data_IF_154083556994
#
_entry.id   IF_154083556994
#
_cell.length_a   1.000
_cell.length_b   1.000
_cell.length_c   1.000
_cell.angle_alpha   90.00
_cell.angle_beta   90.00
_cell.angle_gamma   90.00
#
_symmetry.space_group_name_H-M   'P 1'
#
loop_
_entity.id
_entity.type
_entity.pdbx_description
1 polymer ?
#
# COMPACT_ATOMS: atom_id res chain seq x y z
N UNK A 1 -33.78 10.67 2.33
CA UNK A 1 -33.34 10.50 4.33
C UNK A 1 -33.08 12.48 4.41
N UNK A 2 -32.19 13.23 2.98
CA UNK A 2 -31.98 14.45 3.38
C UNK A 2 -33.36 15.12 3.35
N UNK A 3 -34.18 15.12 3.04
CA UNK A 3 -35.34 15.87 2.87
C UNK A 3 -35.92 16.21 4.68
N UNK A 4 -36.04 15.00 5.01
CA UNK A 4 -36.60 14.83 6.79
C UNK A 4 -35.72 15.20 7.77
N UNK A 5 -34.39 15.44 8.11
CA UNK A 5 -33.09 15.20 8.67
C UNK A 5 -33.84 16.86 9.98
N UNK A 6 -34.55 17.68 9.56
CA UNK A 6 -34.91 18.80 10.44
C UNK A 6 -36.13 18.39 11.45
N UNK A 7 -36.57 17.18 10.79
CA UNK A 7 -38.06 16.47 11.56
C UNK A 7 -38.03 15.24 12.38
N UNK A 8 -37.45 14.70 11.84
CA UNK A 8 -36.62 12.78 12.68
C UNK A 8 -35.20 13.02 13.08
N UNK A 9 -35.00 11.84 13.61
CA UNK A 9 -33.44 11.04 14.01
C UNK A 9 -33.79 10.37 12.58
N UNK A 10 -32.86 9.90 11.64
CA UNK A 10 -32.38 8.80 10.77
C UNK A 10 -32.64 7.57 11.51
N UNK A 11 -32.50 7.35 12.72
CA UNK A 11 -32.89 5.71 13.55
C UNK A 11 -34.72 5.94 13.58
N UNK A 12 -35.24 6.58 13.33
CA UNK A 12 -36.89 6.63 13.98
C UNK A 12 -37.08 6.20 12.16
N UNK A 13 -36.73 7.16 11.46
CA UNK A 13 -36.64 6.97 10.05
C UNK A 13 -36.57 5.65 9.19
N UNK A 14 -35.16 5.12 9.45
CA UNK A 14 -35.07 3.68 9.48
C UNK A 14 -35.74 2.61 9.98
N UNK A 15 -36.69 2.91 11.39
CA UNK A 15 -37.71 2.26 12.49
C UNK A 15 -38.85 1.67 11.14
N UNK A 16 -39.03 3.23 11.16
CA UNK A 16 -40.42 3.45 10.17
C UNK A 16 -40.76 2.88 8.86
N UNK A 17 -39.27 2.96 8.19
CA UNK A 17 -39.42 2.29 6.79
C UNK A 17 -38.69 0.94 7.21
N UNK A 18 -38.83 0.32 8.16
CA UNK A 18 -38.23 -1.35 8.78
C UNK A 18 -37.27 -1.77 7.59
N UNK A 19 -36.17 -0.54 7.75
CA UNK A 19 -34.95 -0.44 6.70
C UNK A 19 -33.95 -0.50 8.22
N UNK A 20 -32.89 -1.69 7.82
CA UNK A 20 -31.54 -1.78 8.63
C UNK A 20 -30.96 -0.49 8.17
N UNK A 21 -30.23 -0.20 10.43
CA UNK A 21 -29.31 0.87 9.78
C UNK A 21 -27.95 0.91 8.91
N UNK A 22 -27.63 -0.23 9.29
CA UNK A 22 -26.39 -0.61 8.31
C UNK A 22 -26.39 -0.37 7.12
N UNK A 23 -27.44 -0.99 6.39
CA UNK A 23 -27.87 -0.85 5.30
C UNK A 23 -28.07 0.87 4.73
N UNK A 24 -28.53 1.51 5.50
CA UNK A 24 -27.97 3.21 5.48
C UNK A 24 -27.15 3.77 5.28
N UNK A 25 -26.28 3.49 6.31
CA UNK A 25 -24.88 4.04 5.93
C UNK A 25 -24.13 3.11 5.46
N UNK A 26 -24.42 2.18 4.67
CA UNK A 26 -23.37 1.12 3.56
C UNK A 26 -23.06 2.08 2.50
N UNK A 27 -22.09 2.70 2.00
CA UNK A 27 -22.20 3.43 0.65
C UNK A 27 -21.20 2.31 -0.12
N UNK A 28 -21.60 1.10 -1.15
CA UNK A 28 -20.89 0.59 -2.11
C UNK A 28 -19.37 2.00 -2.48
N UNK A 29 -18.21 0.98 -2.56
CA UNK A 29 -17.46 1.90 -3.22
C UNK A 29 -16.49 0.85 -4.19
N UNK A 30 -16.43 1.25 -5.13
CA UNK A 30 -15.78 0.16 -6.13
C UNK A 30 -14.50 0.27 -5.55
N UNK A 31 -13.68 -0.55 -6.20
CA UNK A 31 -12.18 -0.42 -5.89
C UNK A 31 -11.95 -1.47 -4.62
N UNK A 32 -10.58 -2.02 -4.08
CA UNK A 32 -9.85 -2.04 -3.30
C UNK A 32 -10.04 -1.39 -2.04
N UNK A 33 -10.63 -1.73 -0.89
CA UNK A 33 -10.06 -1.00 0.66
C UNK A 33 -8.50 -1.09 0.95
N UNK A 34 -8.43 0.31 1.11
CA UNK A 34 -6.85 0.39 2.29
C UNK A 34 -6.38 1.58 1.68
N UNK A 35 -5.15 1.70 2.07
CA UNK A 35 -4.28 2.82 1.40
C UNK A 35 -3.81 2.66 0.10
N UNK A 36 -4.02 3.25 -1.09
CA UNK A 36 -2.79 3.50 -2.23
C UNK A 36 -1.31 2.51 -1.93
N UNK A 37 -0.78 2.15 -2.51
CA UNK A 37 0.86 1.87 -2.24
C UNK A 37 1.65 3.32 -2.60
N UNK A 38 2.93 3.24 -1.93
CA UNK A 38 3.52 4.66 -1.91
C UNK A 38 4.35 4.93 -3.57
N UNK A 39 4.74 5.55 -4.35
CA UNK A 39 5.27 5.96 -5.54
C UNK A 39 6.93 6.31 -5.49
N UNK A 40 7.00 6.76 -4.02
CA UNK A 40 8.18 7.47 -3.86
C UNK A 40 8.55 6.79 -2.61
N UNK A 41 10.02 7.07 -2.41
CA UNK A 41 10.72 6.14 -1.36
C UNK A 41 11.59 7.58 -0.86
N UNK A 42 12.10 8.26 0.61
CA UNK A 42 12.82 8.93 1.38
C UNK A 42 14.11 7.89 1.64
N UNK A 43 14.79 8.85 1.48
CA UNK A 43 15.99 8.61 2.25
C UNK A 43 16.87 9.25 2.90
N UNK A 44 18.01 8.61 3.83
CA UNK A 44 18.31 9.61 5.41
C UNK A 44 18.88 10.60 4.70
N UNK A 45 19.50 10.93 3.67
CA UNK A 45 20.77 12.32 2.95
C UNK A 45 19.30 13.02 1.98
N UNK A 46 17.89 12.88 2.57
CA UNK A 46 16.84 14.03 2.63
C UNK A 46 16.27 14.48 1.10
N UNK A 47 16.80 13.44 0.27
CA UNK A 47 16.30 13.08 -0.75
C UNK A 47 14.90 11.93 -1.50
N UNK A 48 14.35 12.52 -2.49
CA UNK A 48 12.92 11.36 -2.79
C UNK A 48 13.49 11.07 -4.18
N UNK A 49 13.07 9.37 -4.00
CA UNK A 49 13.64 8.70 -5.11
C UNK A 49 12.34 7.78 -5.51
N UNK A 50 11.96 7.68 -7.13
CA UNK A 50 11.11 6.74 -7.46
C UNK A 50 11.43 5.21 -7.48
N UNK A 51 9.93 5.01 -7.32
CA UNK A 51 10.04 3.40 -7.67
C UNK A 51 10.57 2.42 -8.44
N UNK A 52 10.98 3.51 -9.57
CA UNK A 52 11.56 2.70 -10.90
C UNK A 52 13.36 2.95 -10.37
N UNK A 53 13.96 3.69 -9.50
CA UNK A 53 15.15 3.88 -9.49
C UNK A 53 15.86 3.18 -7.92
N UNK A 54 14.48 2.36 -6.93
CA UNK A 54 14.66 1.27 -6.36
C UNK A 54 15.03 0.45 -6.59
N UNK A 55 14.01 -0.25 -8.01
CA UNK A 55 14.14 -1.60 -8.82
C UNK A 55 15.24 -1.48 -9.47
N UNK A 56 15.72 -0.39 -9.77
CA UNK A 56 17.02 -0.54 -10.71
C UNK A 56 18.14 -0.78 -9.55
N UNK A 57 17.89 -0.13 -8.27
CA UNK A 57 18.91 -0.78 -7.24
C UNK A 57 19.20 -1.94 -6.58
N UNK A 58 17.78 -3.19 -6.54
CA UNK A 58 17.64 -4.11 -6.44
C UNK A 58 17.84 -5.01 -7.21
N UNK A 59 17.59 -4.98 -8.59
CA UNK A 59 18.56 -5.20 -9.92
C UNK A 59 19.87 -5.41 -9.60
N UNK A 60 20.37 -4.13 -9.23
CA UNK A 60 21.87 -4.24 -9.43
C UNK A 60 22.33 -5.12 -8.17
N UNK A 61 21.63 -5.27 -6.75
CA UNK A 61 21.72 -6.13 -6.13
C UNK A 61 21.91 -7.69 -6.09
N UNK A 62 21.29 -7.92 -6.99
CA UNK A 62 21.06 -9.41 -7.31
C UNK A 62 21.59 -9.56 -8.65
N UNK A 63 22.38 -8.64 -8.90
CA UNK A 63 23.38 -8.92 -10.33
C UNK A 63 24.54 -9.72 -10.13
N UNK A 64 24.48 -9.34 -8.46
CA UNK A 64 26.19 -9.74 -8.09
C UNK A 64 26.24 -11.38 -8.15
N UNK A 65 27.65 -11.85 -8.03
CA UNK A 65 27.62 -13.60 -8.34
C UNK A 65 26.97 -14.09 -7.48
N UNK A 66 26.61 -15.20 -7.17
CA UNK A 66 25.85 -15.69 -6.46
C UNK A 66 24.74 -15.32 -5.38
N UNK A 67 24.23 -14.02 -5.75
CA UNK A 67 23.32 -13.45 -4.88
C UNK A 67 22.34 -13.91 -5.10
N UNK A 68 21.60 -15.14 -4.18
CA UNK A 68 20.32 -15.42 -3.78
C UNK A 68 19.60 -14.94 -2.58
N UNK A 69 19.21 -13.96 -3.07
CA UNK A 69 19.01 -13.15 -1.82
C UNK A 69 17.18 -12.79 -1.85
N UNK A 70 16.49 -12.87 -0.66
CA UNK A 70 15.17 -13.61 -0.93
C UNK A 70 15.28 -11.57 -0.51
N UNK A 71 13.50 -10.67 -0.46
CA UNK A 71 12.99 -9.40 -0.24
C UNK A 71 13.50 -9.22 1.28
N UNK A 72 13.98 -10.11 1.92
CA UNK A 72 14.22 -9.67 3.98
C UNK A 72 15.28 -9.10 3.64
N UNK A 73 17.21 -9.75 2.55
CA UNK A 73 17.98 -9.49 2.86
C UNK A 73 18.19 -8.17 2.28
N UNK A 74 17.45 -8.16 0.59
CA UNK A 74 17.24 -6.46 -0.19
C UNK A 74 16.87 -5.79 0.93
N UNK A 75 15.56 -5.91 1.54
CA UNK A 75 15.40 -4.64 2.55
C UNK A 75 15.87 -4.17 3.33
N UNK A 76 17.24 -5.44 4.13
CA UNK A 76 18.48 -4.79 5.16
C UNK A 76 19.35 -4.11 4.16
N UNK A 77 19.49 -4.24 3.27
CA UNK A 77 21.25 -3.49 1.97
C UNK A 77 20.48 -2.76 1.91
N UNK A 78 19.26 -2.39 1.36
CA UNK A 78 18.82 -0.78 1.06
C UNK A 78 18.38 0.33 1.63
N UNK A 79 18.64 -0.69 3.15
CA UNK A 79 18.69 0.64 4.60
C UNK A 79 19.96 1.07 4.51
N UNK A 80 20.63 -0.06 4.89
CA UNK A 80 22.45 0.27 5.37
C UNK A 80 23.18 0.85 4.06
N UNK A 81 23.34 0.25 3.16
CA UNK A 81 24.44 0.62 2.20
C UNK A 81 23.50 1.98 0.76
N UNK A 82 21.93 1.96 1.05
CA UNK A 82 21.41 2.96 0.29
C UNK A 82 20.76 4.60 1.16
N UNK A 83 20.74 3.60 2.56
CA UNK A 83 20.23 4.53 3.32
C UNK A 83 18.67 5.04 3.06
N UNK A 84 17.87 4.23 2.29
CA UNK A 84 16.71 4.00 1.93
C UNK A 84 15.69 4.05 3.68
N UNK A 85 14.75 4.88 3.37
CA UNK A 85 13.77 4.86 4.48
C UNK A 85 12.40 3.68 4.03
N UNK A 86 12.91 2.99 3.84
CA UNK A 86 12.02 1.60 3.20
C UNK A 86 11.40 -0.01 3.96
N UNK A 87 10.19 -0.29 3.73
CA UNK A 87 9.58 -1.25 4.49
C UNK A 87 9.80 -2.46 3.74
N UNK A 88 10.40 -3.60 4.58
CA UNK A 88 9.94 -4.95 3.74
C UNK A 88 8.60 -5.25 2.96
N UNK A 89 7.91 -5.01 3.38
CA UNK A 89 6.56 -4.82 2.46
C UNK A 89 6.35 -4.21 1.34
N UNK A 90 7.09 -2.84 1.31
CA UNK A 90 7.20 -1.89 -0.55
C UNK A 90 8.42 -3.18 -1.02
N UNK A 91 9.30 -3.33 -0.54
CA UNK A 91 10.33 -4.08 -1.29
C UNK A 91 9.70 -5.39 -1.85
N UNK A 92 9.22 -6.21 -1.10
CA UNK A 92 7.88 -7.35 -1.33
C UNK A 92 7.51 -7.01 -2.60
N UNK A 93 6.73 -5.84 -2.16
CA UNK A 93 5.91 -5.89 -3.66
C UNK A 93 6.39 -4.93 -4.78
N UNK A 94 7.36 -4.44 -5.08
CA UNK A 94 8.25 -4.01 -5.87
C UNK A 94 8.90 -5.53 -6.75
N UNK A 95 9.54 -6.22 -5.73
CA UNK A 95 9.99 -7.33 -6.53
C UNK A 95 9.11 -8.41 -7.11
N UNK A 96 7.86 -8.55 -6.74
CA UNK A 96 6.77 -9.05 -7.33
C UNK A 96 5.72 -8.48 -8.57
N UNK A 97 6.18 -7.67 -8.50
CA UNK A 97 5.76 -5.86 -9.71
C UNK A 97 6.65 -6.34 -10.57
N UNK A 98 7.80 -6.67 -10.59
CA UNK A 98 9.02 -6.61 -11.54
C UNK A 98 9.48 -8.37 -11.69
N UNK A 99 8.77 -9.04 -11.10
CA UNK A 99 8.71 -10.57 -11.54
C UNK A 99 10.60 -11.09 -10.97
N UNK A 100 10.70 -10.54 -9.82
CA UNK A 100 12.15 -10.69 -8.99
C UNK A 100 12.27 -11.72 -7.74
N UNK A 101 11.63 -11.83 -7.81
CA UNK A 101 11.49 -12.94 -6.63
C UNK A 101 11.35 -14.57 -6.99
N UNK A 102 12.33 -15.41 -6.43
CA UNK A 102 12.60 -16.52 -6.75
C UNK A 102 11.22 -17.27 -6.50
N UNK A 103 10.12 -17.95 -6.84
CA UNK A 103 9.25 -18.59 -6.15
C UNK A 103 7.92 -18.47 -6.93
N UNK A 104 7.59 -17.60 -7.71
CA UNK A 104 6.27 -17.66 -8.90
C UNK A 104 6.36 -19.29 -9.89
#
# INVERSE_FOLDING_TARGET
MKQYQSRTSTTDLCQWLNLAKSSYYYKPKEGKKGIKPSTITYTKAGTWVSNEKVVQDITAILSEPFCAYGYEYVSHYLKDEYQYIINKKKVYRLMEENNLLMGA
#
